data_IF_321985109708
#
_entry.id   IF_321985109708
#
_cell.length_a   1.000
_cell.length_b   1.000
_cell.length_c   1.000
_cell.angle_alpha   90.00
_cell.angle_beta   90.00
_cell.angle_gamma   90.00
#
_symmetry.space_group_name_H-M   'P 1'
#
loop_
_entity.id
_entity.type
_entity.pdbx_description
1 polymer ?
#
# COMPACT_ATOMS: atom_id res chain seq x y z
N UNK A 1 -2.31 -9.95 29.47
CA UNK A 1 -3.08 -10.07 27.91
C UNK A 1 -2.65 -8.62 26.91
N UNK A 2 -1.84 -9.06 25.96
CA UNK A 2 -1.59 -7.99 25.22
C UNK A 2 -2.63 -7.83 24.02
N UNK A 3 -2.94 -6.40 23.43
CA UNK A 3 -3.29 -6.36 22.40
C UNK A 3 -3.10 -5.82 21.21
N UNK A 4 -3.07 -6.75 20.56
CA UNK A 4 -2.07 -6.62 19.17
C UNK A 4 -3.47 -6.12 17.87
N UNK A 5 -2.96 -5.08 17.05
CA UNK A 5 -3.63 -4.68 16.01
C UNK A 5 -2.77 -5.17 14.79
N UNK A 6 -3.83 -5.52 13.87
CA UNK A 6 -3.36 -5.87 12.28
C UNK A 6 -3.96 -5.19 11.84
N UNK A 7 -3.60 -4.98 9.97
CA UNK A 7 -4.07 -3.73 8.95
C UNK A 7 -3.37 -5.09 7.97
N UNK A 8 -4.16 -4.97 6.81
CA UNK A 8 -3.75 -5.23 5.97
C UNK A 8 -3.70 -4.46 4.39
N UNK A 9 -2.78 -3.69 3.26
CA UNK A 9 -2.92 -3.32 2.89
C UNK A 9 -2.18 -3.75 1.59
N UNK A 10 -2.83 -3.71 0.41
CA UNK A 10 -2.66 -3.39 -1.29
C UNK A 10 -1.85 -2.50 -1.77
N UNK A 11 -0.64 -2.38 -2.51
CA UNK A 11 0.07 -1.81 -2.90
C UNK A 11 -0.11 -1.89 -4.46
N UNK A 12 -0.51 -0.97 -5.35
CA UNK A 12 -0.56 -1.42 -7.00
C UNK A 12 0.75 -0.40 -7.87
N UNK A 13 1.72 -1.20 -8.05
CA UNK A 13 2.57 -0.56 -9.21
C UNK A 13 2.34 0.60 -10.23
N UNK A 14 1.04 0.46 -10.37
CA UNK A 14 0.13 1.00 -11.15
C UNK A 14 -0.84 2.29 -10.74
N UNK A 15 -0.72 2.13 -9.62
CA UNK A 15 -1.55 3.42 -8.46
C UNK A 15 -1.00 5.12 -9.18
N UNK A 16 -1.09 4.94 -10.55
CA UNK A 16 -0.28 6.02 -10.74
C UNK A 16 -1.23 7.14 -10.67
N UNK A 17 -1.49 7.87 -9.56
CA UNK A 17 -2.15 9.57 -8.91
C UNK A 17 -0.65 10.55 -9.63
N UNK A 18 -0.52 10.05 -11.01
CA UNK A 18 -0.10 11.08 -11.75
C UNK A 18 -0.57 12.18 -12.61
N UNK A 19 -0.37 13.27 -11.86
CA UNK A 19 -0.59 14.56 -12.63
C UNK A 19 0.08 15.14 -14.57
N UNK A 20 -0.43 14.49 -14.92
CA UNK A 20 -0.11 14.80 -16.27
C UNK A 20 -0.76 15.99 -17.19
N UNK A 21 -0.66 16.89 -17.97
CA UNK A 21 -1.08 17.74 -18.97
C UNK A 21 -1.69 17.00 -20.05
N UNK A 22 -2.92 17.04 -19.88
CA UNK A 22 -4.12 16.57 -20.98
C UNK A 22 -4.45 17.62 -21.63
N UNK A 23 -4.36 17.12 -23.11
CA UNK A 23 -4.86 18.37 -24.37
C UNK A 23 -6.28 18.53 -24.38
N UNK A 24 -7.05 19.77 -24.09
CA UNK A 24 -8.94 19.86 -23.93
C UNK A 24 -9.62 19.47 -24.60
N UNK A 25 -9.33 18.92 -25.81
CA UNK A 25 -10.29 18.20 -26.70
C UNK A 25 -10.04 16.20 -26.43
N UNK A 26 -9.43 16.15 -25.34
CA UNK A 26 -9.28 14.73 -25.17
C UNK A 26 -9.80 13.82 -23.80
N UNK A 27 -10.35 13.12 -24.46
CA UNK A 27 -11.56 12.35 -23.07
C UNK A 27 -10.75 12.02 -22.33
N UNK A 28 -11.13 11.91 -20.97
CA UNK A 28 -10.04 10.93 -19.96
C UNK A 28 -10.92 9.53 -19.62
N UNK A 29 -9.87 8.69 -20.74
CA UNK A 29 -10.67 7.17 -20.18
C UNK A 29 -10.28 6.66 -18.75
N UNK A 30 -11.01 5.87 -18.25
CA UNK A 30 -10.45 5.22 -17.15
C UNK A 30 -10.06 3.71 -16.97
N UNK A 31 -8.58 3.97 -16.51
CA UNK A 31 -7.67 2.80 -16.45
C UNK A 31 -8.06 1.67 -15.67
N UNK A 32 -8.43 0.44 -15.90
CA UNK A 32 -8.43 -0.46 -15.41
C UNK A 32 -7.59 -0.79 -14.26
N UNK A 33 -7.92 -0.37 -13.11
CA UNK A 33 -7.15 -0.77 -11.71
C UNK A 33 -6.26 -2.15 -11.67
N UNK A 34 -5.31 -2.39 -11.25
CA UNK A 34 -4.93 -3.46 -11.16
C UNK A 34 -3.80 -4.36 -12.05
N UNK A 35 -3.94 -3.48 -13.20
CA UNK A 35 -2.43 -3.69 -14.09
C UNK A 35 -1.30 -3.47 -13.95
N UNK A 36 -0.82 -4.88 -13.93
CA UNK A 36 1.13 -4.50 -13.15
C UNK A 36 1.17 -5.05 -11.87
N UNK A 37 2.38 -5.66 -11.08
CA UNK A 37 2.44 -6.12 -10.23
C UNK A 37 2.33 -5.25 -9.02
N UNK A 38 1.24 -6.01 -7.59
CA UNK A 38 0.88 -5.76 -6.71
C UNK A 38 1.66 -6.19 -5.41
N UNK A 39 1.63 -5.74 -4.43
CA UNK A 39 2.44 -6.02 -2.89
C UNK A 39 1.64 -5.85 -1.95
N UNK A 40 1.12 -7.10 -1.33
CA UNK A 40 0.32 -7.25 -0.19
C UNK A 40 1.29 -6.69 0.94
N UNK A 41 0.78 -6.50 1.67
CA UNK A 41 2.08 -5.49 2.70
C UNK A 41 0.41 -5.88 4.10
N UNK A 42 0.83 -6.85 5.08
CA UNK A 42 0.19 -6.96 6.57
C UNK A 42 1.22 -6.68 7.66
N UNK A 43 0.70 -6.06 8.33
CA UNK A 43 1.85 -4.95 9.43
C UNK A 43 0.93 -5.53 10.79
N UNK A 44 1.20 -5.64 12.27
CA UNK A 44 1.24 -5.89 13.64
C UNK A 44 1.60 -4.82 14.37
N UNK A 45 0.58 -4.30 15.29
CA UNK A 45 1.30 -3.33 15.99
C UNK A 45 0.62 -3.83 17.50
N UNK A 46 1.51 -2.95 18.64
CA UNK A 46 1.06 -3.30 19.66
C UNK A 46 1.32 -2.24 20.23
N UNK A 47 0.23 -1.28 21.41
CA UNK A 47 0.67 -0.25 22.39
C UNK A 47 2.28 -0.36 22.78
N UNK A 48 2.57 -1.35 23.45
CA UNK A 48 3.59 -1.44 24.19
C UNK A 48 4.90 -1.57 23.55
N UNK A 49 4.74 -3.12 22.85
CA UNK A 49 6.18 -3.20 21.75
C UNK A 49 6.40 -2.16 20.40
N UNK A 50 5.06 -2.06 20.06
CA UNK A 50 5.28 -0.80 18.61
C UNK A 50 5.36 -2.13 17.45
N UNK A 51 5.66 -1.98 16.55
CA UNK A 51 5.63 -2.80 15.15
C UNK A 51 6.55 -3.98 15.21
N UNK A 52 6.13 -4.96 14.70
CA UNK A 52 6.98 -6.12 14.51
C UNK A 52 8.04 -6.07 13.80
N UNK A 53 9.39 -6.46 14.82
CA UNK A 53 10.31 -6.15 14.52
C UNK A 53 11.35 -7.87 14.39
N UNK A 54 12.43 -8.00 13.20
CA UNK A 54 13.09 -8.83 13.25
C UNK A 54 14.71 -8.65 12.88
N UNK A 55 15.76 -8.80 13.95
CA UNK A 55 17.42 -8.56 13.57
C UNK A 55 17.36 -6.74 13.79
N UNK A 56 16.31 -5.89 13.91
CA UNK A 56 16.51 -4.63 13.72
C UNK A 56 15.58 -4.27 12.75
N UNK A 57 15.26 -5.16 11.58
CA UNK A 57 14.52 -4.78 10.93
C UNK A 57 12.69 -4.63 10.86
N UNK A 58 12.08 -4.01 10.68
CA UNK A 58 10.44 -4.15 10.54
C UNK A 58 10.29 -5.22 9.45
N UNK A 59 9.19 -6.42 10.45
CA UNK A 59 8.39 -7.18 9.65
C UNK A 59 7.62 -6.54 8.68
N UNK A 60 7.61 -6.42 7.29
CA UNK A 60 6.26 -6.45 6.94
C UNK A 60 6.16 -7.78 5.53
N UNK A 61 4.83 -8.31 6.66
CA UNK A 61 4.64 -9.97 5.95
C UNK A 61 3.55 -9.71 4.70
#
# INVERSE_FOLDING_TARGET
LVTVTHDESTFFSRNRRQAFYQYSSMTPMPERKGKGESLMISDFLTLEWGRLVDDKEYVLL
#
